data_IF_196081647048
#
_entry.id   IF_196081647048
#
_cell.length_a   1.000
_cell.length_b   1.000
_cell.length_c   1.000
_cell.angle_alpha   90.00
_cell.angle_beta   90.00
_cell.angle_gamma   90.00
#
_symmetry.space_group_name_H-M   'P 1'
#
loop_
_entity.id
_entity.type
_entity.pdbx_description
1 polymer ?
#
# COMPACT_ATOMS: atom_id res chain seq x y z
N UNK A 1 -28.04 12.33 -11.11
CA UNK A 1 -27.99 11.34 -10.59
C UNK A 1 -26.48 11.13 -9.77
N UNK A 2 -26.64 10.24 -8.35
CA UNK A 2 -25.82 10.58 -7.60
C UNK A 2 -25.12 9.11 -8.11
N UNK A 3 -23.82 9.48 -8.27
CA UNK A 3 -22.75 8.58 -8.43
C UNK A 3 -21.71 7.97 -7.05
N UNK A 4 -22.31 6.48 -6.91
CA UNK A 4 -21.34 5.56 -5.84
C UNK A 4 -19.86 5.96 -6.34
N UNK A 5 -18.85 6.57 -5.45
CA UNK A 5 -17.62 6.98 -5.47
C UNK A 5 -16.87 5.43 -5.15
N UNK A 6 -16.31 5.07 -6.37
CA UNK A 6 -15.57 3.99 -5.67
C UNK A 6 -13.99 4.68 -5.29
N UNK A 7 -13.80 5.92 -5.31
CA UNK A 7 -12.82 6.45 -4.68
C UNK A 7 -11.98 6.29 -3.59
N UNK A 8 -10.83 5.57 -3.00
CA UNK A 8 -10.46 5.06 -1.81
C UNK A 8 -9.32 5.73 -1.54
N UNK A 9 -8.66 6.36 0.05
CA UNK A 9 -7.55 6.52 0.52
C UNK A 9 -6.94 5.74 0.60
N UNK A 10 -5.67 5.18 -0.20
CA UNK A 10 -5.11 3.90 0.05
C UNK A 10 -3.73 4.12 0.73
N UNK A 11 -3.07 3.60 1.54
CA UNK A 11 -1.70 3.89 2.41
C UNK A 11 -0.93 2.35 1.41
N UNK A 12 0.31 2.90 1.10
CA UNK A 12 0.81 1.86 0.47
C UNK A 12 1.94 1.12 1.56
N UNK A 13 2.21 0.06 2.06
CA UNK A 13 3.02 -0.42 3.09
C UNK A 13 4.52 -1.39 2.46
N UNK A 14 5.04 -1.59 2.80
CA UNK A 14 6.23 -2.40 2.43
C UNK A 14 7.28 -2.66 2.81
N UNK A 15 8.62 -3.36 2.36
CA UNK A 15 9.77 -3.51 2.65
C UNK A 15 10.82 -2.03 1.97
N UNK A 16 11.11 -1.66 2.51
CA UNK A 16 12.43 -0.30 2.19
C UNK A 16 13.65 -0.67 2.65
N UNK A 17 13.61 -1.02 4.00
CA UNK A 17 14.93 -1.35 4.55
C UNK A 17 15.73 -2.33 4.23
N UNK A 18 16.98 -2.12 3.23
CA UNK A 18 18.19 -2.63 2.71
C UNK A 18 18.10 -3.62 1.46
N UNK A 19 16.83 -2.86 0.96
CA UNK A 19 16.54 -3.02 -0.22
C UNK A 19 16.96 -1.48 -1.08
N UNK A 20 17.07 -1.81 -2.75
CA UNK A 20 17.34 -0.93 -3.70
C UNK A 20 16.87 0.33 -3.80
N UNK A 21 17.72 1.66 -3.50
CA UNK A 21 16.58 2.87 -2.74
C UNK A 21 15.61 2.41 -2.17
N UNK A 22 15.83 1.70 -1.28
CA UNK A 22 14.74 1.79 -0.55
C UNK A 22 13.47 1.27 -1.01
N UNK A 23 13.47 -0.02 -2.21
CA UNK A 23 12.01 -0.32 -2.43
C UNK A 23 11.35 0.68 -3.53
N UNK A 24 11.67 1.67 -3.47
CA UNK A 24 10.72 3.21 -4.09
C UNK A 24 10.24 2.76 -5.28
N UNK A 25 11.12 1.65 -6.23
CA UNK A 25 10.14 1.82 -7.37
C UNK A 25 8.86 1.23 -7.25
N UNK A 26 8.89 -0.35 -6.45
CA UNK A 26 7.88 -0.86 -6.32
C UNK A 26 6.60 -0.39 -5.31
N UNK A 27 7.19 1.20 -4.84
CA UNK A 27 5.94 1.83 -4.20
C UNK A 27 5.34 2.56 -5.14
N UNK A 28 6.09 2.95 -6.11
CA UNK A 28 5.80 4.42 -7.09
C UNK A 28 5.02 3.54 -8.30
N UNK A 29 5.03 2.26 -8.47
CA UNK A 29 4.34 1.79 -9.68
C UNK A 29 2.84 1.33 -8.76
N UNK A 30 2.98 0.71 -7.76
CA UNK A 30 1.63 0.45 -7.10
C UNK A 30 1.00 1.94 -6.80
N UNK A 31 1.46 2.93 -6.61
CA UNK A 31 0.97 4.29 -6.10
C UNK A 31 0.13 4.76 -7.71
N UNK A 32 1.31 5.10 -8.70
CA UNK A 32 0.43 4.73 -9.88
C UNK A 32 -0.63 4.25 -10.55
N UNK A 33 -0.25 2.84 -10.21
CA UNK A 33 -1.83 2.21 -10.89
C UNK A 33 -2.92 2.18 -9.83
N UNK A 34 -2.89 2.54 -8.78
CA UNK A 34 -3.86 2.71 -7.71
C UNK A 34 -4.39 4.45 -8.37
N UNK A 35 -3.75 5.56 -8.48
CA UNK A 35 -3.90 6.99 -9.17
C UNK A 35 -4.90 6.64 -10.57
N UNK A 36 -4.52 5.69 -11.14
CA UNK A 36 -5.46 5.45 -12.41
C UNK A 36 -6.63 5.28 -12.08
N UNK A 37 -6.76 4.23 -11.50
CA UNK A 37 -7.92 3.72 -10.97
C UNK A 37 -8.92 5.11 -10.46
N UNK A 38 -8.23 6.15 -10.00
CA UNK A 38 -8.88 7.42 -9.26
C UNK A 38 -9.46 7.58 -8.25
N UNK A 39 -7.94 6.76 -7.23
CA UNK A 39 -7.52 6.31 -5.80
C UNK A 39 -6.94 7.76 -5.23
N UNK A 40 -6.77 8.09 -4.44
CA UNK A 40 -6.11 8.96 -3.66
C UNK A 40 -5.21 7.92 -2.96
N UNK A 41 -3.76 8.42 -3.51
CA UNK A 41 -2.66 7.54 -2.56
C UNK A 41 -2.10 8.43 -1.49
N UNK A 42 -1.80 7.91 -0.72
CA UNK A 42 -0.48 8.33 0.76
C UNK A 42 0.88 7.38 0.47
N UNK A 43 1.55 7.43 -0.16
CA UNK A 43 3.05 6.65 -0.16
C UNK A 43 4.33 7.02 0.25
N UNK A 44 4.52 6.39 1.27
CA UNK A 44 5.68 6.97 2.21
C UNK A 44 7.23 6.77 1.25
N UNK A 45 7.50 6.57 0.06
CA UNK A 45 8.26 5.97 -0.50
C UNK A 45 8.54 7.99 -0.99
N UNK A 46 7.36 8.46 -0.96
CA UNK A 46 8.31 9.97 -1.05
C UNK A 46 8.17 10.63 0.21
N UNK A 47 8.92 10.19 0.90
CA UNK A 47 9.40 10.81 2.17
C UNK A 47 10.99 10.84 1.76
N UNK A 48 11.87 11.69 2.37
CA UNK A 48 13.16 12.07 1.64
C UNK A 48 14.30 10.86 2.68
N UNK A 49 15.16 10.50 2.34
CA UNK A 49 15.73 9.24 3.15
C UNK A 49 16.25 10.26 4.59
N UNK A 50 17.34 9.83 4.99
CA UNK A 50 18.06 10.31 6.93
C UNK A 50 17.44 10.40 7.61
N UNK A 51 15.79 10.30 7.61
CA UNK A 51 15.38 9.90 9.26
C UNK A 51 15.24 8.64 9.84
N UNK A 52 15.25 8.78 11.21
CA UNK A 52 15.53 7.63 11.88
C UNK A 52 13.89 6.65 11.72
N UNK A 53 14.29 5.61 12.24
CA UNK A 53 13.03 4.86 12.12
C UNK A 53 11.81 4.76 13.16
N UNK A 54 12.12 5.72 14.12
CA UNK A 54 10.50 6.23 14.94
C UNK A 54 10.35 7.12 14.28
N UNK A 55 10.89 8.49 13.68
CA UNK A 55 10.86 9.71 12.82
C UNK A 55 10.04 8.84 11.73
N UNK A 56 10.02 8.05 10.57
CA UNK A 56 9.61 7.23 9.67
C UNK A 56 8.24 7.13 10.14
N UNK A 57 7.87 6.23 11.30
CA UNK A 57 6.68 5.44 12.23
C UNK A 57 6.00 6.44 12.46
N UNK A 58 6.36 7.87 12.84
CA UNK A 58 5.61 9.07 13.32
C UNK A 58 5.09 9.57 12.42
N UNK A 59 5.36 9.44 11.16
CA UNK A 59 4.78 9.89 9.74
C UNK A 59 4.14 9.55 8.89
N UNK A 60 4.24 7.81 9.01
CA UNK A 60 3.80 6.88 8.56
C UNK A 60 2.53 6.57 8.89
N UNK A 61 2.35 5.99 10.35
CA UNK A 61 1.32 5.90 11.10
C UNK A 61 0.43 6.67 10.74
N UNK A 62 0.29 7.86 11.02
CA UNK A 62 -0.90 9.18 11.32
C UNK A 62 -1.03 9.22 9.36
N UNK A 63 -0.26 8.66 8.40
CA UNK A 63 -0.67 8.62 6.93
C UNK A 63 -1.61 7.54 6.69
N UNK A 64 -1.48 6.41 7.48
CA UNK A 64 -2.42 5.41 6.97
C UNK A 64 -3.75 5.79 7.72
N UNK A 65 -3.38 6.30 8.93
CA UNK A 65 -4.83 6.17 10.02
C UNK A 65 -5.60 7.44 8.86
N UNK A 66 -5.39 7.89 8.16
CA UNK A 66 -6.24 8.90 6.81
C UNK A 66 -6.82 8.44 6.26
N UNK A 67 -6.14 6.78 5.84
CA UNK A 67 -6.63 6.23 4.49
C UNK A 67 -7.92 5.12 5.07
N UNK A 68 -8.34 4.88 4.13
CA UNK A 68 -9.74 3.60 3.87
C UNK A 68 -9.25 2.21 3.57
N UNK A 69 -8.26 1.94 3.15
CA UNK A 69 -7.03 1.16 2.88
C UNK A 69 -5.66 0.78 2.86
N UNK A 70 -5.21 0.05 3.14
CA UNK A 70 -3.63 -0.81 3.04
C UNK A 70 -3.58 -1.34 2.49
N UNK A 71 -2.72 -0.97 0.94
CA UNK A 71 -2.20 -1.83 -0.36
C UNK A 71 -0.87 -2.59 0.72
N UNK A 72 -0.32 -3.87 0.61
CA UNK A 72 0.59 -4.19 1.07
C UNK A 72 1.43 -5.07 -0.10
N UNK A 73 2.38 -4.63 -0.55
CA UNK A 73 3.76 -5.17 -1.32
C UNK A 73 4.11 -6.65 -1.04
N UNK A 74 4.47 -7.20 -2.15
CA UNK A 74 5.03 -8.27 -1.78
C UNK A 74 5.94 -8.29 -0.74
N UNK A 75 6.16 -9.48 -0.01
CA UNK A 75 7.31 -9.71 0.81
C UNK A 75 7.34 -8.49 2.10
N UNK A 76 6.09 -7.66 2.45
CA UNK A 76 6.03 -6.67 3.07
C UNK A 76 5.81 -7.61 4.75
N UNK A 77 5.59 -8.94 5.18
CA UNK A 77 5.82 -9.91 6.46
C UNK A 77 7.90 -9.68 6.61
N UNK A 78 8.61 -9.24 5.85
CA UNK A 78 10.15 -9.26 5.99
C UNK A 78 10.20 -7.69 6.85
N UNK A 79 9.24 -7.02 6.40
CA UNK A 79 9.26 -5.48 7.45
C UNK A 79 9.14 -5.19 8.42
N UNK A 80 9.65 -4.94 9.06
CA UNK A 80 9.03 -4.71 11.33
C UNK A 80 7.90 -3.92 10.88
N UNK A 81 8.21 -2.46 10.22
CA UNK A 81 7.28 -1.59 9.89
C UNK A 81 6.05 -1.34 9.07
N UNK A 82 6.29 -2.59 7.81
CA UNK A 82 5.00 -3.03 7.63
C UNK A 82 4.41 -3.85 8.55
N UNK A 83 4.63 -4.43 9.26
CA UNK A 83 4.00 -5.65 10.11
C UNK A 83 3.19 -4.56 10.84
N UNK A 84 4.11 -3.44 11.47
CA UNK A 84 3.27 -2.72 12.69
C UNK A 84 2.11 -2.14 11.92
N UNK A 85 1.99 -1.25 10.31
CA UNK A 85 1.29 -0.85 9.60
C UNK A 85 0.01 -1.54 9.39
N UNK A 86 0.37 -2.74 9.27
CA UNK A 86 -1.25 -4.00 9.21
C UNK A 86 -1.56 -4.11 10.31
N UNK A 87 -0.72 -4.28 11.12
CA UNK A 87 -1.36 -4.19 12.16
C UNK A 87 -2.44 -3.20 13.12
N UNK A 88 -2.08 -1.93 12.96
CA UNK A 88 -2.65 -0.54 13.05
C UNK A 88 -3.27 -0.57 12.20
N UNK A 89 -3.78 -0.83 10.83
CA UNK A 89 -4.80 -0.92 9.75
C UNK A 89 -6.04 -2.00 10.31
N UNK A 90 -5.09 -3.15 10.37
CA UNK A 90 -6.32 -4.02 11.63
C UNK A 90 -7.19 -3.93 12.33
N UNK A 91 -6.66 -2.99 13.29
CA UNK A 91 -7.01 -2.41 14.65
C UNK A 91 -8.31 -1.67 14.18
N UNK A 92 -7.98 -0.90 13.48
CA UNK A 92 -8.78 0.31 13.08
C UNK A 92 -9.55 -0.47 11.62
N UNK A 93 -9.80 -1.72 11.63
CA UNK A 93 -10.76 -1.80 10.81
C UNK A 93 -10.46 -1.23 9.12
N UNK A 94 -9.51 -1.40 8.67
CA UNK A 94 -9.49 -0.57 7.27
C UNK A 94 -9.26 -2.02 6.34
N UNK A 95 -9.55 -2.17 5.42
CA UNK A 95 -9.44 -2.76 4.54
C UNK A 95 -8.06 -3.01 3.60
N UNK A 96 -8.32 -4.59 3.88
CA UNK A 96 -6.70 -5.30 3.83
C UNK A 96 -6.31 -5.82 2.04
N UNK A 97 -5.34 -5.03 1.50
CA UNK A 97 -5.57 -5.60 0.16
C UNK A 97 -3.83 -5.95 0.27
N UNK A 98 -3.64 -7.17 -0.36
CA UNK A 98 -2.53 -7.80 -0.89
C UNK A 98 -2.09 -8.11 -2.16
N UNK A 99 -1.21 -7.29 -3.10
CA UNK A 99 0.07 -7.69 -3.85
C UNK A 99 -0.43 -8.80 -4.65
N UNK A 100 0.03 -9.46 -3.96
CA UNK A 100 -0.06 -10.88 -4.47
C UNK A 100 -1.59 -11.58 -4.59
N UNK A 101 -2.63 -11.06 -3.67
CA UNK A 101 -3.85 -11.10 -4.10
C UNK A 101 -4.24 -10.62 -5.12
N UNK A 102 -4.08 -9.48 -5.29
CA UNK A 102 -4.58 -8.78 -6.67
C UNK A 102 -3.78 -8.68 -7.85
N UNK A 103 -2.93 -9.66 -7.65
CA UNK A 103 -1.98 -10.15 -9.44
C UNK A 103 -2.51 -11.55 -9.02
N UNK A 104 -3.14 -12.49 -8.23
CA UNK A 104 -3.51 -13.66 -8.59
C UNK A 104 -5.17 -13.14 -9.28
N UNK A 105 -5.60 -12.72 -8.50
CA UNK A 105 -7.47 -12.19 -9.43
C UNK A 105 -7.01 -12.13 -10.98
N UNK A 106 -5.85 -10.89 -10.95
CA UNK A 106 -6.10 -10.56 -12.00
C UNK A 106 -5.48 -12.13 -13.12
N UNK A 107 -4.88 -12.81 -12.58
CA UNK A 107 -4.62 -13.98 -13.42
C UNK A 107 -5.86 -14.95 -13.55
N UNK A 108 -6.35 -15.02 -12.60
CA UNK A 108 -7.91 -15.54 -12.64
C UNK A 108 -8.75 -15.41 -13.64
N UNK A 109 -9.04 -13.82 -13.42
CA UNK A 109 -9.88 -13.34 -14.27
C UNK A 109 -9.47 -13.56 -15.89
N UNK A 110 -8.03 -13.39 -16.00
CA UNK A 110 -7.61 -13.86 -17.23
C UNK A 110 -7.67 -14.73 -18.05
N UNK A 111 -7.76 -16.10 -16.95
CA UNK A 111 -7.85 -17.66 -17.59
C UNK A 111 -9.24 -17.80 -17.66
N UNK A 112 -10.34 -17.46 -17.03
CA UNK A 112 -11.81 -17.40 -17.38
C UNK A 112 -12.26 -16.53 -18.63
N UNK A 113 -11.62 -15.49 -18.99
CA UNK A 113 -11.56 -14.27 -19.67
C UNK A 113 -11.15 -15.69 -21.03
N UNK A 114 -10.24 -16.18 -21.11
CA UNK A 114 -9.82 -17.31 -22.12
C UNK A 114 -10.66 -18.65 -22.41
N UNK A 115 -11.95 -18.82 -21.68
CA UNK A 115 -12.80 -19.98 -21.12
C UNK A 115 -13.93 -19.41 -22.15
#
# INVERSE_FOLDING_TARGET
MARVSLRKKVYIAGPMTGLIDCNRHEFHLAADVMREIGHIVLNPATLPDGLTEPEYMAICLPMLMCCDRIYLLDNWASSKGAKAEYALATKLGLEIVFQDGVDHEITLIGLRGDQ
#
